data_IF_832561621742
#
_entry.id   IF_832561621742
#
_cell.length_a   1.000
_cell.length_b   1.000
_cell.length_c   1.000
_cell.angle_alpha   90.00
_cell.angle_beta   90.00
_cell.angle_gamma   90.00
#
_symmetry.space_group_name_H-M   'P 1'
#
loop_
_entity.id
_entity.type
_entity.pdbx_description
1 polymer ?
#
# COMPACT_ATOMS: atom_id res chain seq x y z
N UNK A 1 2.08 10.12 2.47
CA UNK A 1 2.47 8.88 1.38
C UNK A 1 1.36 8.70 0.32
N UNK A 2 -0.11 8.12 0.65
CA UNK A 2 -0.87 8.62 -0.76
C UNK A 2 -0.68 9.76 -1.82
N UNK A 3 -0.96 11.04 -0.62
CA UNK A 3 -0.82 12.53 -1.04
C UNK A 3 0.13 12.71 -1.73
N UNK A 4 1.70 12.20 -1.51
CA UNK A 4 2.44 12.49 -2.64
C UNK A 4 2.71 11.34 -3.52
N UNK A 5 2.53 10.05 -3.25
CA UNK A 5 2.33 9.63 -4.87
C UNK A 5 1.05 10.65 -5.83
N UNK A 6 0.33 10.55 -5.72
CA UNK A 6 -0.54 11.64 -6.69
C UNK A 6 -0.04 12.69 -6.43
N UNK A 7 0.75 13.55 -5.77
CA UNK A 7 1.60 15.10 -6.11
C UNK A 7 2.12 14.60 -7.05
N UNK A 8 3.02 13.81 -7.42
CA UNK A 8 4.42 13.02 -8.10
C UNK A 8 3.79 12.55 -9.36
N UNK A 9 2.32 11.70 -8.99
CA UNK A 9 1.92 11.59 -10.63
C UNK A 9 2.22 9.97 -10.23
N UNK A 10 2.62 9.33 -9.18
CA UNK A 10 3.20 7.42 -8.85
C UNK A 10 1.99 6.67 -10.00
N UNK A 11 2.28 5.72 -10.65
CA UNK A 11 1.46 4.54 -10.93
C UNK A 11 1.34 3.41 -10.05
N UNK A 12 2.12 3.45 -8.85
CA UNK A 12 2.59 2.09 -8.45
C UNK A 12 3.41 2.76 -7.12
N UNK A 13 2.60 2.25 -6.11
CA UNK A 13 2.80 1.98 -5.07
C UNK A 13 3.43 0.70 -4.00
N UNK A 14 4.60 1.00 -4.06
CA UNK A 14 5.29 -0.52 -3.05
C UNK A 14 5.39 -0.38 -1.93
N UNK A 15 4.64 -1.14 -0.35
CA UNK A 15 4.49 -0.62 0.22
C UNK A 15 4.76 -1.89 1.41
N UNK A 16 5.64 -2.23 2.43
CA UNK A 16 5.94 -2.85 3.47
C UNK A 16 4.73 -3.30 4.16
N UNK A 17 4.01 -2.24 4.77
CA UNK A 17 2.47 -2.54 5.47
C UNK A 17 1.48 -2.11 4.38
N UNK A 18 0.32 -2.82 3.89
CA UNK A 18 -0.67 -2.79 2.96
C UNK A 18 -1.71 -2.25 3.86
N UNK A 19 -2.91 -2.48 3.19
CA UNK A 19 -3.89 -1.61 4.00
C UNK A 19 -5.09 -2.80 4.57
N UNK A 20 -4.72 -4.20 4.54
CA UNK A 20 -5.49 -5.35 4.80
C UNK A 20 -4.79 -6.52 5.79
N UNK A 21 -5.00 -7.16 6.74
CA UNK A 21 -4.35 -7.65 7.81
C UNK A 21 -5.25 -8.80 8.32
N UNK A 22 -6.04 -9.24 7.54
CA UNK A 22 -6.70 -11.02 7.41
C UNK A 22 -7.94 -10.69 8.63
N UNK A 23 -8.18 -9.41 7.97
CA UNK A 23 -9.82 -9.18 8.84
C UNK A 23 -10.82 -8.59 7.64
N UNK A 24 -12.16 -9.43 7.91
CA UNK A 24 -12.91 -8.77 6.58
C UNK A 24 -13.11 -7.14 7.22
N UNK A 25 -12.74 -6.34 6.57
CA UNK A 25 -12.98 -4.90 6.62
C UNK A 25 -13.67 -4.31 5.71
N UNK A 26 -15.32 -3.95 6.47
CA UNK A 26 -16.26 -3.16 5.71
C UNK A 26 -15.35 -1.81 4.89
N UNK A 27 -14.96 -1.03 3.80
CA UNK A 27 -14.09 -0.16 3.08
C UNK A 27 -15.52 1.00 3.81
N UNK A 28 -15.51 1.53 4.85
CA UNK A 28 -15.96 2.98 5.31
C UNK A 28 -15.25 3.89 6.19
N UNK A 29 -14.78 4.86 6.36
CA UNK A 29 -14.55 6.00 7.18
C UNK A 29 -13.07 6.24 6.60
N UNK A 30 -11.83 5.98 7.66
CA UNK A 30 -10.75 6.10 7.08
C UNK A 30 -10.10 5.35 6.52
N UNK A 31 -10.95 4.18 6.01
CA UNK A 31 -10.10 2.88 5.20
C UNK A 31 -10.76 3.57 3.40
N UNK A 32 -11.83 3.94 3.55
CA UNK A 32 -12.56 4.51 2.62
C UNK A 32 -11.65 5.67 1.60
N UNK A 33 -11.32 6.44 2.94
CA UNK A 33 -10.18 7.72 2.60
C UNK A 33 -9.34 7.20 1.90
N UNK A 34 -8.90 5.85 2.32
CA UNK A 34 -7.54 5.49 1.58
C UNK A 34 -7.61 5.07 0.30
N UNK A 35 -8.88 3.96 0.48
CA UNK A 35 -8.97 3.46 -0.90
C UNK A 35 -9.18 4.29 -1.83
N UNK A 36 -10.13 4.86 -1.19
CA UNK A 36 -10.49 6.03 -2.94
C UNK A 36 -9.90 7.10 -3.25
N UNK A 37 -8.82 7.21 -2.60
CA UNK A 37 -7.85 8.13 -3.16
C UNK A 37 -7.09 7.70 -4.25
N UNK A 38 -6.58 6.19 -3.55
CA UNK A 38 -5.88 5.34 -4.97
C UNK A 38 -6.81 5.27 -6.40
N UNK A 39 -7.83 4.55 -5.91
CA UNK A 39 -8.46 4.54 -7.01
C UNK A 39 -9.16 5.28 -8.07
N UNK A 40 -9.75 7.09 -6.96
CA UNK A 40 -9.64 7.93 -8.39
C UNK A 40 -8.57 8.59 -8.84
N UNK A 41 -7.11 8.51 -8.51
CA UNK A 41 -6.00 8.93 -9.35
C UNK A 41 -5.28 7.67 -10.13
N UNK A 42 -5.98 6.48 -10.37
CA UNK A 42 -5.31 5.19 -10.82
C UNK A 42 -3.80 4.60 -10.53
N UNK A 43 -4.12 4.37 -8.85
CA UNK A 43 -2.56 3.98 -8.26
C UNK A 43 -2.74 2.93 -8.11
N UNK A 44 -1.80 2.45 -8.44
CA UNK A 44 -1.76 0.49 -7.74
C UNK A 44 -1.12 0.76 -6.39
N UNK A 45 -1.55 -0.29 -5.78
CA UNK A 45 -0.55 -0.48 -4.37
C UNK A 45 -0.25 -1.82 -4.24
N UNK A 46 0.99 -2.02 -4.02
CA UNK A 46 1.55 -3.61 -3.91
C UNK A 46 2.06 -3.60 -2.48
N UNK A 47 1.51 -4.43 -1.96
CA UNK A 47 2.15 -4.63 -0.17
C UNK A 47 2.70 -6.19 -0.61
N UNK A 48 4.23 -5.94 0.32
CA UNK A 48 5.01 -7.52 0.27
C UNK A 48 5.44 -7.24 2.27
N UNK A 49 4.98 -7.71 3.24
CA UNK A 49 5.15 -7.80 4.26
C UNK A 49 6.06 -9.04 4.39
N UNK A 50 5.72 -10.03 5.07
CA UNK A 50 6.91 -11.03 5.70
C UNK A 50 7.98 -11.72 4.36
N UNK A 51 7.36 -12.00 2.65
CA UNK A 51 8.91 -11.65 2.42
C UNK A 51 9.40 -10.69 1.94
N UNK A 52 8.84 -9.88 2.44
CA UNK A 52 10.15 -8.79 2.22
C UNK A 52 11.10 -8.81 2.87
N UNK A 53 10.42 -9.30 4.33
CA UNK A 53 11.46 -9.12 5.37
C UNK A 53 12.70 -10.43 5.00
N UNK A 54 12.43 -11.37 4.89
CA UNK A 54 12.93 -12.40 4.69
C UNK A 54 13.79 -12.46 3.42
N UNK A 55 13.78 -11.12 2.91
CA UNK A 55 14.10 -11.33 1.29
C UNK A 55 15.64 -11.34 0.97
N UNK A 56 16.72 -12.10 0.78
CA UNK A 56 17.70 -12.17 0.99
C UNK A 56 18.74 -11.44 -0.04
N UNK A 57 18.43 -10.87 -0.61
CA UNK A 57 18.69 -9.41 -1.57
C UNK A 57 18.34 -8.19 -0.99
N UNK A 58 16.98 -7.97 -0.49
CA UNK A 58 16.84 -7.17 -0.53
C UNK A 58 15.55 -6.44 0.79
N UNK A 59 15.91 -7.56 1.59
CA UNK A 59 14.94 -7.48 2.35
C UNK A 59 15.46 -6.72 4.27
N UNK A 60 14.24 -6.35 4.90
CA UNK A 60 14.34 -5.45 5.68
C UNK A 60 15.63 -6.48 6.80
N UNK A 61 15.52 -7.90 6.86
CA UNK A 61 16.64 -8.07 7.85
C UNK A 61 17.35 -8.61 7.61
N UNK A 62 18.33 -8.16 6.49
CA UNK A 62 19.40 -8.55 5.76
C UNK A 62 20.51 -7.46 6.13
#
# INVERSE_FOLDING_TARGET
MFDKAIKEKLDLLIVHHGLFWGIEQTITGLMYKRVSKLIKNDIALYACHLPLDAHPVVGNNT
#
